data_IF_549964992673
#
_entry.id   IF_549964992673
#
_cell.length_a   1.000
_cell.length_b   1.000
_cell.length_c   1.000
_cell.angle_alpha   90.00
_cell.angle_beta   90.00
_cell.angle_gamma   90.00
#
_symmetry.space_group_name_H-M   'P 1'
#
loop_
_entity.id
_entity.type
_entity.pdbx_description
1 polymer ?
#
# COMPACT_ATOMS: atom_id res chain seq x y z
N UNK A 1 2.29 -8.01 14.06
CA UNK A 1 2.25 -6.77 13.50
C UNK A 1 2.47 -5.36 13.99
N UNK A 2 1.18 -4.90 15.07
CA UNK A 2 1.14 -3.79 16.05
C UNK A 2 2.74 -3.45 16.49
N UNK A 3 3.70 -4.11 17.05
CA UNK A 3 4.95 -4.07 17.62
C UNK A 3 5.99 -3.44 16.61
N UNK A 4 5.70 -4.56 15.47
CA UNK A 4 6.60 -4.04 14.21
C UNK A 4 6.11 -2.80 13.42
N UNK A 5 4.57 -2.29 13.55
CA UNK A 5 4.54 -1.06 12.54
C UNK A 5 4.84 -0.33 13.45
N UNK A 6 5.00 -0.29 15.02
CA UNK A 6 5.22 0.91 15.97
C UNK A 6 7.05 1.17 16.05
N UNK A 7 7.67 0.10 15.28
CA UNK A 7 9.42 -0.05 15.14
C UNK A 7 9.90 0.68 14.14
N UNK A 8 8.92 -0.01 12.68
CA UNK A 8 9.04 0.55 11.47
C UNK A 8 8.78 1.94 11.48
N UNK A 9 7.47 2.24 12.03
CA UNK A 9 7.41 4.34 12.14
C UNK A 9 8.54 4.59 12.92
N UNK A 10 9.52 4.21 13.67
CA UNK A 10 10.09 5.04 15.02
C UNK A 10 11.64 4.91 13.95
N UNK A 11 11.54 4.21 12.78
CA UNK A 11 12.94 3.97 12.33
C UNK A 11 13.81 2.24 13.19
N UNK A 12 13.26 1.89 13.60
CA UNK A 12 13.97 0.69 14.24
C UNK A 12 13.52 -0.45 13.30
N UNK A 13 14.62 -0.19 11.76
CA UNK A 13 14.17 -1.42 10.81
C UNK A 13 14.49 -3.04 11.31
N UNK A 14 15.34 -3.41 12.58
CA UNK A 14 15.60 -4.63 12.73
C UNK A 14 14.94 -4.98 13.43
N UNK A 15 14.31 -4.63 14.54
CA UNK A 15 13.11 -4.64 15.24
C UNK A 15 11.69 -4.93 14.48
N UNK A 16 11.97 -4.10 13.54
CA UNK A 16 10.49 -4.05 12.59
C UNK A 16 10.22 -5.54 11.96
N UNK A 17 11.52 -5.88 11.24
CA UNK A 17 11.78 -6.79 10.38
C UNK A 17 11.32 -8.53 10.97
N UNK A 18 11.85 -8.27 12.33
CA UNK A 18 11.91 -9.21 13.42
C UNK A 18 10.33 -9.94 13.66
N UNK A 19 9.66 -8.16 13.78
CA UNK A 19 8.44 -8.97 14.46
C UNK A 19 7.60 -9.05 13.26
N UNK A 20 8.09 -8.88 11.70
CA UNK A 20 6.72 -8.83 10.56
C UNK A 20 7.46 -10.28 10.36
N UNK A 21 8.82 -11.14 10.06
CA UNK A 21 9.09 -12.08 9.96
C UNK A 21 8.28 -13.33 10.62
N UNK A 22 8.22 -12.88 12.22
CA UNK A 22 7.42 -13.78 13.01
C UNK A 22 5.86 -13.80 12.76
N UNK A 23 5.09 -12.60 12.80
CA UNK A 23 4.00 -12.56 12.05
C UNK A 23 3.32 -13.31 10.89
N UNK A 24 4.47 -13.34 9.55
CA UNK A 24 4.37 -14.47 8.45
C UNK A 24 4.56 -15.44 8.80
N UNK A 25 5.30 -15.70 9.72
CA UNK A 25 5.89 -17.59 10.00
C UNK A 25 4.47 -17.99 10.78
N UNK A 26 4.08 -17.17 11.78
CA UNK A 26 2.92 -17.68 12.16
C UNK A 26 1.28 -18.04 11.56
N UNK A 27 1.59 -16.78 11.04
CA UNK A 27 -0.18 -16.71 9.71
C UNK A 27 0.21 -16.55 8.05
N UNK A 28 1.26 -16.81 7.76
CA UNK A 28 1.22 -16.88 6.58
C UNK A 28 0.41 -15.39 5.89
N UNK A 29 0.48 -14.14 5.95
CA UNK A 29 -0.69 -13.29 5.73
C UNK A 29 0.35 -11.92 4.36
N UNK A 30 -0.30 -12.09 3.21
CA UNK A 30 0.21 -10.59 2.47
C UNK A 30 0.17 -9.77 2.86
N UNK A 31 -0.38 -8.95 3.92
CA UNK A 31 0.15 -8.08 5.36
C UNK A 31 1.35 -7.87 5.65
N UNK A 32 2.07 -9.10 6.17
CA UNK A 32 3.32 -9.08 6.89
C UNK A 32 4.45 -9.27 5.49
N UNK A 33 3.67 -9.57 4.73
CA UNK A 33 4.86 -9.54 3.64
C UNK A 33 5.05 -7.98 3.04
N UNK A 34 3.65 -7.74 2.90
CA UNK A 34 4.29 -6.21 2.69
C UNK A 34 4.47 -5.05 3.29
N UNK A 35 4.37 -5.57 4.42
CA UNK A 35 5.72 -4.65 5.83
C UNK A 35 6.76 -5.19 6.20
N UNK A 36 7.33 -6.52 5.47
CA UNK A 36 8.38 -6.68 5.39
C UNK A 36 9.25 -6.06 4.20
N UNK A 37 8.36 -6.10 2.90
CA UNK A 37 8.55 -4.95 1.88
C UNK A 37 9.09 -3.78 1.92
N UNK A 38 8.25 -3.02 3.09
CA UNK A 38 8.52 -1.51 3.08
C UNK A 38 9.73 -1.31 4.13
N UNK A 39 10.38 -2.41 5.05
CA UNK A 39 11.66 -2.50 5.41
C UNK A 39 12.42 -2.43 4.69
N UNK A 40 12.59 -3.44 3.88
CA UNK A 40 13.54 -3.85 2.52
C UNK A 40 13.76 -2.57 1.76
N UNK A 41 12.71 -1.77 1.61
CA UNK A 41 12.70 -0.63 0.98
C UNK A 41 13.36 0.52 1.49
N UNK A 42 13.18 0.72 3.01
CA UNK A 42 13.56 1.98 3.62
C UNK A 42 15.18 1.64 3.85
N UNK A 43 15.63 0.45 3.92
CA UNK A 43 16.61 -0.51 4.27
C UNK A 43 17.44 -0.20 2.90
N UNK A 44 17.21 0.06 1.88
CA UNK A 44 17.27 0.01 0.61
C UNK A 44 17.77 -1.64 -0.32
N UNK A 45 17.17 -2.35 0.18
CA UNK A 45 17.48 -3.93 -0.21
C UNK A 45 16.17 -3.92 -1.19
N UNK A 46 16.37 -3.48 -2.66
CA UNK A 46 15.13 -3.32 -3.59
C UNK A 46 14.57 -4.49 -3.92
N UNK A 47 15.80 -5.76 -3.59
CA UNK A 47 15.26 -6.68 -5.00
C UNK A 47 14.11 -7.65 -4.31
N UNK A 48 14.96 -7.69 -2.64
CA UNK A 48 13.89 -8.46 -1.66
C UNK A 48 12.71 -7.79 -1.46
N UNK A 49 12.77 -6.34 -1.31
CA UNK A 49 11.11 -5.39 -1.69
C UNK A 49 10.30 -5.87 -2.35
N UNK A 50 10.91 -5.98 -3.95
CA UNK A 50 9.80 -6.60 -4.89
C UNK A 50 9.26 -7.91 -4.74
N UNK A 51 10.56 -8.75 -4.45
CA UNK A 51 9.48 -10.27 -4.42
C UNK A 51 8.73 -10.20 -3.24
N UNK A 52 8.98 -9.67 -2.38
CA UNK A 52 7.80 -9.77 -1.23
C UNK A 52 6.68 -9.24 -1.48
N UNK A 53 6.37 -7.96 -2.39
CA UNK A 53 5.48 -7.27 -2.91
C UNK A 53 4.48 -8.33 -3.67
N UNK A 54 5.38 -8.46 -4.71
CA UNK A 54 5.14 -9.56 -5.42
C UNK A 54 4.24 -10.91 -5.02
N UNK A 55 4.97 -11.24 -4.26
CA UNK A 55 4.27 -12.79 -3.32
C UNK A 55 3.68 -12.60 -2.26
N UNK A 56 2.89 -11.54 -1.72
CA UNK A 56 1.85 -10.84 -1.27
C UNK A 56 0.77 -10.10 -2.56
N UNK A 57 1.25 -9.85 -3.52
CA UNK A 57 0.00 -9.77 -4.76
C UNK A 57 -0.83 -10.94 -5.37
N UNK A 58 0.67 -12.08 -5.30
CA UNK A 58 -0.01 -13.28 -5.92
C UNK A 58 -1.16 -14.26 -4.76
N UNK A 59 -0.96 -14.01 -3.91
CA UNK A 59 -1.04 -14.77 -2.32
C UNK A 59 -3.19 -13.78 -2.17
N UNK A 60 -2.87 -12.80 -2.65
CA UNK A 60 -4.41 -12.04 -3.10
C UNK A 60 -4.63 -11.75 -1.70
N UNK A 61 -6.12 -10.60 -1.42
CA UNK A 61 -6.34 -10.38 -0.56
C UNK A 61 -5.50 -9.16 0.54
N UNK A 62 -5.56 -8.28 -0.11
CA UNK A 62 -4.82 -7.25 0.59
C UNK A 62 -5.43 -6.17 1.04
N UNK A 63 -7.09 -6.54 1.51
CA UNK A 63 -8.35 -5.68 1.73
C UNK A 63 -7.92 -4.32 1.76
N UNK A 64 -7.96 -3.06 2.85
CA UNK A 64 -8.45 -1.85 2.80
C UNK A 64 -6.83 -1.56 2.36
N UNK A 65 -5.52 -2.31 2.78
CA UNK A 65 -4.23 -2.20 2.29
C UNK A 65 -3.74 -2.14 1.17
N UNK A 66 -4.69 -2.30 0.46
CA UNK A 66 -3.89 -2.38 -1.07
C UNK A 66 -3.72 -1.27 -1.72
N UNK A 67 -4.22 0.00 -1.32
CA UNK A 67 -3.53 1.36 -1.98
C UNK A 67 -2.44 1.16 -1.36
N UNK A 68 -1.84 0.75 -0.04
CA UNK A 68 -0.48 0.88 0.45
C UNK A 68 0.61 -0.22 -0.36
N UNK A 69 0.43 -1.10 -0.90
CA UNK A 69 0.51 -2.04 -1.82
C UNK A 69 1.24 -1.30 -3.28
N UNK A 70 0.13 -0.80 -3.69
CA UNK A 70 0.32 -0.16 -5.13
C UNK A 70 1.57 0.96 -4.22
N UNK A 71 1.30 2.15 -3.91
CA UNK A 71 1.87 2.54 -3.39
C UNK A 71 3.55 2.60 -3.05
N UNK A 72 3.80 1.33 -2.56
CA UNK A 72 5.26 1.01 -1.81
C UNK A 72 5.82 0.41 -3.62
N UNK A 73 4.75 -0.40 -4.37
CA UNK A 73 5.92 -1.10 -5.47
C UNK A 73 6.12 0.30 -6.26
N UNK A 74 5.28 1.23 -6.61
CA UNK A 74 5.32 2.82 -7.23
C UNK A 74 7.09 2.70 -6.67
N UNK A 75 7.22 3.40 -5.78
CA UNK A 75 8.45 3.33 -5.13
C UNK A 75 9.33 2.48 -5.18
N UNK A 76 9.07 1.39 -4.85
CA UNK A 76 10.24 0.34 -4.94
C UNK A 76 10.74 0.25 -6.33
N UNK A 77 9.79 0.19 -7.91
CA UNK A 77 9.87 -0.08 -8.97
C UNK A 77 10.83 1.58 -9.75
N UNK A 78 10.17 2.39 -9.13
CA UNK A 78 10.90 3.73 -9.62
C UNK A 78 12.27 3.67 -9.22
N UNK A 79 12.80 3.13 -8.21
CA UNK A 79 14.00 3.15 -7.89
C UNK A 79 15.10 2.25 -8.70
N UNK A 80 14.59 1.34 -9.38
CA UNK A 80 14.90 0.58 -10.39
C UNK A 80 15.03 0.61 -11.56
N UNK A 81 13.86 0.91 -11.89
CA UNK A 81 13.20 0.76 -13.77
C UNK A 81 12.38 1.83 -13.97
N UNK A 82 12.87 3.08 -13.93
CA UNK A 82 11.51 4.30 -14.45
C UNK A 82 10.34 3.90 -15.03
N UNK A 83 10.46 3.47 -15.62
CA UNK A 83 9.66 2.94 -16.38
C UNK A 83 8.42 2.26 -16.14
N UNK A 84 9.02 1.01 -15.77
CA UNK A 84 7.60 -0.04 -14.51
C UNK A 84 7.40 0.69 -13.49
N UNK A 85 8.31 2.20 -12.81
CA UNK A 85 7.96 2.74 -11.65
C UNK A 85 6.90 3.65 -12.14
N UNK A 86 6.53 4.08 -13.03
CA UNK A 86 6.03 5.53 -13.88
C UNK A 86 4.21 4.60 -13.98
N UNK A 87 4.43 3.34 -14.39
CA UNK A 87 3.47 2.43 -14.96
C UNK A 87 2.40 1.78 -13.57
N UNK A 88 3.46 1.82 -12.94
CA UNK A 88 2.66 1.02 -10.97
C UNK A 88 2.55 2.68 -10.37
N UNK A 89 2.78 3.87 -10.37
CA UNK A 89 2.46 4.87 -9.90
C UNK A 89 1.21 5.15 -10.60
N UNK A 90 1.27 5.09 -11.98
CA UNK A 90 -0.31 5.21 -12.58
C UNK A 90 -1.53 4.31 -11.84
N UNK A 91 -1.16 3.23 -12.20
CA UNK A 91 -1.98 2.09 -11.30
C UNK A 91 -2.42 2.92 -9.85
N UNK A 92 -1.66 3.41 -9.03
CA UNK A 92 -1.81 3.75 -7.53
C UNK A 92 -2.67 5.19 -7.80
N UNK A 93 -2.49 6.17 -8.43
CA UNK A 93 -3.32 7.37 -9.22
C UNK A 93 -4.56 6.78 -9.50
N UNK A 94 -4.48 5.85 -10.21
CA UNK A 94 -5.67 5.37 -10.79
C UNK A 94 -6.69 4.69 -9.71
N UNK A 95 -6.14 4.20 -8.63
CA UNK A 95 -6.75 2.93 -7.56
C UNK A 95 -7.66 4.40 -6.64
N UNK A 96 -6.28 5.28 -6.12
CA UNK A 96 -6.43 6.01 -5.40
C UNK A 96 -8.10 7.19 -5.58
N UNK A 97 -7.73 7.15 -7.03
CA UNK A 97 -8.93 8.33 -7.77
C UNK A 97 -10.43 7.33 -7.48
N UNK A 98 -10.15 6.35 -7.57
CA UNK A 98 -11.62 5.97 -7.42
C UNK A 98 -12.17 5.45 -5.91
N UNK A 99 -11.31 5.48 -5.38
CA UNK A 99 -11.48 5.45 -3.28
C UNK A 99 -11.73 6.82 -3.04
N UNK A 100 -11.58 7.72 -3.10
CA UNK A 100 -11.26 8.96 -2.57
C UNK A 100 -11.27 9.90 -3.12
N UNK A 101 -12.19 11.29 -3.58
CA UNK A 101 -12.20 12.26 -4.26
C UNK A 101 -11.34 13.12 -4.12
N UNK A 102 -9.83 13.18 -5.07
CA UNK A 102 -9.00 14.40 -5.32
C UNK A 102 -8.93 15.15 -4.29
N UNK A 103 -8.68 14.84 -3.45
CA UNK A 103 -8.60 16.19 -1.91
C UNK A 103 -6.76 16.51 -1.82
N UNK A 104 -5.86 15.64 -1.97
CA UNK A 104 -4.84 15.87 -2.36
C UNK A 104 -3.87 15.00 -3.14
N UNK A 105 -4.26 14.16 -4.05
CA UNK A 105 -3.14 13.34 -5.07
C UNK A 105 -2.54 13.96 -6.39
N UNK A 106 -3.16 15.52 -6.71
CA UNK A 106 -2.50 16.25 -7.50
C UNK A 106 -1.24 16.46 -7.87
N UNK A 107 -0.47 16.66 -6.92
CA UNK A 107 1.00 16.07 -7.00
C UNK A 107 1.50 15.15 -7.42
N UNK A 108 0.91 13.72 -6.42
CA UNK A 108 0.95 12.57 -7.10
C UNK A 108 1.47 12.46 -8.94
N UNK A 109 0.02 13.06 -9.38
CA UNK A 109 -0.63 12.87 -10.58
C UNK A 109 0.10 13.38 -11.46
N UNK A 110 0.64 15.10 -11.20
CA UNK A 110 1.55 15.36 -11.89
C UNK A 110 2.80 15.14 -11.75
N UNK A 111 3.62 14.57 -11.15
CA UNK A 111 5.21 13.88 -11.04
C UNK A 111 4.59 12.81 -11.78
N UNK A 112 3.62 11.82 -11.97
CA UNK A 112 3.58 10.28 -12.92
C UNK A 112 3.21 11.28 -14.05
N UNK A 113 2.54 12.10 -14.96
CA UNK A 113 2.41 12.83 -15.98
C UNK A 113 3.44 13.17 -16.30
N UNK A 114 4.54 13.85 -15.61
CA UNK A 114 5.44 14.77 -15.66
C UNK A 114 6.83 13.77 -15.80
N UNK A 115 6.67 12.69 -15.40
CA UNK A 115 7.81 11.97 -15.19
C UNK A 115 9.16 12.21 -14.24
N UNK A 116 8.43 13.39 -13.63
CA UNK A 116 9.37 14.46 -12.49
C UNK A 116 9.10 14.11 -11.62
N UNK A 117 9.65 13.10 -11.36
CA UNK A 117 9.53 12.29 -10.01
C UNK A 117 10.43 13.07 -8.62
N UNK A 118 10.15 13.29 -7.77
CA UNK A 118 10.89 13.93 -6.68
C UNK A 118 10.49 12.61 -5.71
N UNK A 119 11.57 11.59 -5.21
CA UNK A 119 11.33 10.48 -4.25
C UNK A 119 11.05 10.64 -2.80
N UNK A 120 11.72 11.53 -2.53
CA UNK A 120 11.35 12.05 -0.97
C UNK A 120 9.84 12.27 -0.47
N UNK A 121 9.12 13.70 -1.86
CA UNK A 121 8.09 14.04 -1.37
C UNK A 121 7.24 13.01 -1.42
N UNK A 122 7.51 12.19 -3.11
CA UNK A 122 6.14 11.41 -3.67
C UNK A 122 6.22 10.13 -2.84
N UNK A 123 7.12 10.08 -1.70
CA UNK A 123 7.26 8.92 -0.47
C UNK A 123 6.21 9.39 0.81
N UNK A 124 6.72 10.48 0.86
CA UNK A 124 5.43 11.57 2.13
C UNK A 124 4.20 11.01 1.38
N UNK A 125 4.20 11.97 0.55
CA UNK A 125 2.47 12.69 0.07
C UNK A 125 1.83 10.40 -0.12
N UNK A 126 2.29 9.50 -0.58
CA UNK A 126 1.83 8.27 -0.52
C UNK A 126 1.58 7.98 0.95
N UNK A 127 2.36 7.88 1.69
CA UNK A 127 2.21 7.51 3.15
C UNK A 127 1.39 8.22 4.17
N UNK A 128 0.54 9.72 3.81
CA UNK A 128 -0.01 10.49 3.98
C UNK A 128 -1.22 9.86 3.04
N UNK A 129 -1.27 9.78 2.31
CA UNK A 129 -2.97 9.52 1.48
C UNK A 129 -3.11 7.49 2.01
N UNK A 130 -2.24 6.92 2.17
CA UNK A 130 -2.50 5.35 2.73
C UNK A 130 -2.98 5.52 3.77
N UNK A 131 -2.22 6.44 5.13
CA UNK A 131 -2.69 6.48 6.29
C UNK A 131 -3.91 7.25 6.70
N UNK A 132 -4.16 8.04 5.52
CA UNK A 132 -5.86 8.68 6.10
C UNK A 132 -6.84 7.83 5.48
N UNK A 133 -7.09 6.91 4.50
CA UNK A 133 -7.75 5.96 3.68
C UNK A 133 -7.76 4.92 4.63
N UNK A 134 -6.76 4.16 4.75
CA UNK A 134 -6.78 3.10 5.64
C UNK A 134 -7.54 3.34 7.31
N UNK A 135 -7.56 4.86 7.86
CA UNK A 135 -7.69 5.32 8.79
C UNK A 135 -9.81 5.69 8.99
N UNK A 136 -10.22 6.21 7.72
CA UNK A 136 -11.12 5.91 7.46
C UNK A 136 -11.98 4.72 7.17
N UNK A 137 -11.58 3.68 6.58
CA UNK A 137 -11.97 2.69 6.51
C UNK A 137 -12.02 2.14 7.95
N UNK A 138 -11.26 1.71 8.55
CA UNK A 138 -11.47 1.33 10.16
C UNK A 138 -12.32 2.23 10.83
N UNK A 139 -12.04 3.37 10.82
CA UNK A 139 -13.17 3.98 11.49
C UNK A 139 -14.70 3.50 11.17
N UNK A 140 -15.09 3.83 9.57
CA UNK A 140 -16.27 3.37 9.31
C UNK A 140 -16.59 2.09 9.76
N UNK A 141 -15.76 0.80 9.60
CA UNK A 141 -16.08 -0.49 10.12
C UNK A 141 -15.91 -0.53 11.48
N UNK A 142 -15.37 -0.12 11.91
CA UNK A 142 -15.34 0.19 13.88
C UNK A 142 -16.94 0.53 13.97
N UNK A 143 -17.27 2.07 13.51
CA UNK A 143 -18.15 3.08 14.29
C UNK A 143 -19.93 3.02 13.57
N UNK A 144 -19.30 2.16 12.33
CA UNK A 144 -20.50 2.59 11.26
C UNK A 144 -20.22 4.39 10.76
N UNK A 145 -19.85 5.12 11.75
CA UNK A 145 -19.40 6.61 10.81
C UNK A 145 -18.29 6.79 10.34
N UNK A 146 -18.12 8.18 9.56
CA UNK A 146 -17.12 8.39 9.05
C UNK A 146 -17.25 8.74 7.40
N UNK A 147 -16.19 9.23 6.31
CA UNK A 147 -16.59 9.15 5.50
C UNK A 147 -17.26 8.87 4.42
N UNK A 148 -16.87 7.41 4.46
CA UNK A 148 -17.88 6.37 3.88
C UNK A 148 -19.41 6.10 4.16
N UNK A 149 -19.64 6.64 5.74
CA UNK A 149 -21.25 6.49 5.87
C UNK A 149 -22.25 7.38 5.07
N UNK A 150 -22.03 8.36 4.97
CA UNK A 150 -22.55 8.88 4.23
C UNK A 150 -23.18 8.88 2.63
N UNK A 151 -22.30 7.88 2.08
CA UNK A 151 -21.78 7.39 0.75
C UNK A 151 -22.31 5.94 0.76
N UNK A 152 -23.62 5.25 0.32
CA UNK A 152 -24.23 4.31 -0.07
C UNK A 152 -23.02 3.47 -0.45
N UNK A 153 -22.01 2.95 -0.47
CA UNK A 153 -21.17 1.76 -0.35
C UNK A 153 -21.62 0.19 -0.82
N UNK A 154 -23.17 0.76 -0.30
CA UNK A 154 -23.90 -0.76 -0.75
C UNK A 154 -24.61 -0.10 -2.17
N UNK A 155 -23.93 -0.89 -3.20
CA UNK A 155 -24.96 -0.68 -4.62
C UNK A 155 -23.90 -1.80 -5.51
N UNK A 156 -23.22 -2.04 -5.08
CA UNK A 156 -22.35 -2.90 -5.94
C UNK A 156 -21.07 -3.53 -4.91
N UNK A 157 -21.08 -4.85 -4.92
CA UNK A 157 -20.08 -5.52 -4.33
C UNK A 157 -18.74 -5.42 -4.12
N UNK A 158 -18.26 -5.30 -3.68
CA UNK A 158 -16.53 -4.79 -3.59
C UNK A 158 -16.12 -6.76 -3.79
N UNK A 159 -15.89 -6.80 -5.58
CA UNK A 159 -15.46 -7.32 -6.26
C UNK A 159 -13.82 -7.35 -6.54
N UNK A 160 -13.05 -7.75 -5.38
CA UNK A 160 -11.64 -7.96 -5.25
C UNK A 160 -11.57 -8.70 -6.46
N UNK A 161 -11.20 -8.51 -7.52
CA UNK A 161 -11.15 -9.24 -8.75
C UNK A 161 -9.60 -10.28 -8.28
N UNK A 162 -10.27 -10.77 -7.66
CA UNK A 162 -8.76 -12.68 -7.23
C UNK A 162 -9.77 -13.81 -7.48
N UNK A 163 -10.56 -13.59 -9.39
CA UNK A 163 -11.21 -14.68 -9.23
C UNK A 163 -10.66 -15.82 -9.58
N UNK A 164 -10.65 -16.64 -8.39
CA UNK A 164 -10.56 -17.95 -8.15
C UNK A 164 -11.13 -18.85 -7.61
N UNK A 165 -12.03 -19.10 -9.32
CA UNK A 165 -12.84 -20.56 -9.89
C UNK A 165 -12.80 -21.54 -8.71
N UNK A 166 -13.12 -22.16 -7.74
CA UNK A 166 -13.61 -23.56 -7.66
C UNK A 166 -14.59 -23.94 -8.33
N UNK A 167 -14.64 -25.14 -8.87
CA UNK A 167 -15.80 -26.01 -9.06
C UNK A 167 -16.57 -26.29 -8.45
#
# INVERSE_FOLDING_TARGET
MFYGEKALRSGYYDEAKQNFEEAYEKNKTPEALMYLAMVDYKTNNLDSAESLVREAEWMGSVNYHYLRVLGYKALILLKKNSDEGLEALDQYVGFYASCDPLMSIQEVRRMAQTSNIDMPLLEKLIEEQVSWFENDVELYWSSGVGYYDARSFFGGSFRFHGGGIFH
#
